data_IF_567563237731
#
_entry.id   IF_567563237731
#
_cell.length_a   1.000
_cell.length_b   1.000
_cell.length_c   1.000
_cell.angle_alpha   90.00
_cell.angle_beta   90.00
_cell.angle_gamma   90.00
#
_symmetry.space_group_name_H-M   'P 1'
#
loop_
_entity.id
_entity.type
_entity.pdbx_description
1 polymer ?
#
# COMPACT_ATOMS: atom_id res chain seq x y z
N UNK A 1 2.61 -9.95 -1.58
CA UNK A 1 2.17 -10.33 -0.74
C UNK A 1 1.70 -12.28 -1.19
N UNK A 2 1.91 -12.82 0.08
CA UNK A 2 1.91 -14.35 -0.01
C UNK A 2 0.39 -14.98 0.28
N UNK A 3 -0.31 -14.43 -0.36
CA UNK A 3 -1.81 -15.27 -0.47
C UNK A 3 -1.93 -16.16 -1.20
N UNK A 4 -1.11 -16.89 -1.71
CA UNK A 4 -0.78 -18.01 -2.91
C UNK A 4 -1.82 -17.49 -4.25
N UNK A 5 -1.75 -16.12 -4.39
CA UNK A 5 -1.69 -15.72 -5.70
C UNK A 5 -0.84 -14.47 -6.25
N UNK A 6 -0.95 -14.80 -7.76
CA UNK A 6 0.16 -14.30 -8.53
C UNK A 6 -0.68 -12.79 -8.54
N UNK A 7 0.58 -11.86 -8.64
CA UNK A 7 -0.01 -10.16 -8.80
C UNK A 7 -1.14 -10.15 -10.53
N UNK A 8 -1.33 -10.68 -11.26
CA UNK A 8 -2.06 -10.88 -11.96
C UNK A 8 -3.18 -11.16 -11.90
N UNK A 9 -3.32 -13.09 -11.02
CA UNK A 9 -4.68 -12.84 -10.69
C UNK A 9 -5.42 -12.52 -9.45
N UNK A 10 -4.28 -11.39 -8.63
CA UNK A 10 -4.93 -10.36 -7.48
C UNK A 10 -5.40 -9.05 -8.44
N UNK A 11 -4.49 -8.61 -9.11
CA UNK A 11 -5.37 -7.82 -10.20
C UNK A 11 -6.51 -7.85 -10.94
N UNK A 12 -6.61 -9.30 -11.67
CA UNK A 12 -7.78 -9.55 -12.18
C UNK A 12 -9.14 -9.09 -11.29
N UNK A 13 -8.73 -10.56 -10.07
CA UNK A 13 -9.79 -10.61 -9.01
C UNK A 13 -10.48 -9.24 -8.61
N UNK A 14 -9.28 -8.33 -8.21
CA UNK A 14 -9.55 -7.22 -7.47
C UNK A 14 -9.79 -6.20 -8.51
N UNK A 15 -10.05 -6.48 -9.79
CA UNK A 15 -10.26 -5.60 -11.23
C UNK A 15 -9.63 -4.15 -11.11
N UNK A 16 -8.46 -4.42 -10.96
CA UNK A 16 -7.30 -3.10 -10.97
C UNK A 16 -6.17 -3.18 -11.76
N UNK A 17 -5.45 -2.40 -12.39
CA UNK A 17 -4.33 -2.83 -13.54
C UNK A 17 -2.99 -3.66 -12.42
N UNK A 18 -2.64 -4.61 -13.20
CA UNK A 18 -1.35 -5.36 -12.48
C UNK A 18 0.02 -4.11 -12.22
N UNK A 19 0.05 -3.50 -12.91
CA UNK A 19 0.99 -2.21 -12.83
C UNK A 19 0.55 -1.56 -11.50
N UNK A 20 -0.86 -1.14 -11.05
CA UNK A 20 -0.88 -0.76 -9.88
C UNK A 20 -0.39 -1.52 -8.76
N UNK A 21 -0.66 -3.32 -8.68
CA UNK A 21 -0.34 -4.05 -7.98
C UNK A 21 1.82 -3.75 -7.78
N UNK A 22 2.14 -3.83 -8.71
CA UNK A 22 3.49 -3.87 -8.96
C UNK A 22 3.81 -2.55 -8.54
N UNK A 23 3.14 -1.26 -8.63
CA UNK A 23 3.68 -0.18 -8.01
C UNK A 23 3.60 0.01 -6.45
N UNK A 24 2.31 -0.71 -5.75
CA UNK A 24 2.33 -1.05 -4.27
C UNK A 24 3.16 -2.08 -3.63
N UNK A 25 3.45 -2.78 -4.18
CA UNK A 25 4.27 -3.70 -3.83
C UNK A 25 5.59 -3.18 -3.94
N UNK A 26 6.49 -2.19 -4.55
CA UNK A 26 7.62 -1.40 -4.50
C UNK A 26 7.53 -0.17 -3.68
N UNK A 27 6.62 -0.04 -2.91
CA UNK A 27 6.28 1.15 -1.97
C UNK A 27 6.13 2.54 -3.11
N UNK A 28 6.02 2.09 -4.60
CA UNK A 28 6.17 3.62 -5.04
C UNK A 28 4.53 4.47 -5.70
N UNK A 29 3.32 3.60 -5.14
CA UNK A 29 2.46 3.88 -4.95
C UNK A 29 1.87 3.57 -3.38
N UNK A 30 0.98 4.37 -2.44
CA UNK A 30 0.36 4.16 -1.68
C UNK A 30 -1.61 3.76 -2.12
N UNK A 31 -2.41 2.76 -1.87
CA UNK A 31 -3.47 2.09 -2.16
C UNK A 31 -4.55 3.46 -1.70
N UNK A 32 -5.62 4.06 -2.12
CA UNK A 32 -6.49 4.63 -1.11
C UNK A 32 -7.03 3.36 -0.77
N UNK A 33 -7.64 3.48 0.73
CA UNK A 33 -8.47 2.93 1.68
C UNK A 33 -9.32 1.68 0.94
N UNK A 34 -10.36 2.59 -0.33
CA UNK A 34 -11.47 1.76 -1.32
C UNK A 34 -10.69 0.71 -1.75
N UNK A 35 -9.14 0.90 -2.45
CA UNK A 35 -8.56 -0.05 -3.31
C UNK A 35 -8.01 -1.06 -2.43
N UNK A 36 -7.58 -1.04 -1.34
CA UNK A 36 -7.37 -1.59 -0.22
C UNK A 36 -7.64 -2.96 0.45
N UNK A 37 -9.02 -2.18 0.79
CA UNK A 37 -10.50 -3.27 1.05
C UNK A 37 -10.73 -4.20 0.02
N UNK A 38 -10.53 -3.97 -1.90
CA UNK A 38 -10.86 -4.27 -2.65
C UNK A 38 -9.43 -5.43 -2.93
N UNK A 39 -8.77 -5.11 -2.53
CA UNK A 39 -7.09 -5.85 -2.80
C UNK A 39 -7.61 -7.22 -2.09
N UNK A 40 -7.72 -6.95 -0.30
CA UNK A 40 -7.83 -7.75 0.59
C UNK A 40 -9.03 -8.40 0.72
N UNK A 41 -10.31 -8.34 -0.27
CA UNK A 41 -11.35 -8.89 -0.11
C UNK A 41 -11.53 -10.00 -1.63
N UNK A 42 -10.59 -9.48 -2.54
CA UNK A 42 -10.31 -10.23 -3.81
C UNK A 42 -8.87 -11.24 -3.22
N UNK A 43 -8.25 -11.16 -2.46
CA UNK A 43 -7.53 -12.19 -1.69
C UNK A 43 -7.64 -13.21 -0.84
N UNK A 44 -9.31 -13.02 -0.37
CA UNK A 44 -10.06 -13.79 0.73
C UNK A 44 -9.78 -13.08 2.39
N UNK A 45 -9.77 -11.82 2.44
CA UNK A 45 -9.00 -11.35 3.55
C UNK A 45 -10.34 -10.15 3.68
N UNK A 46 -10.91 -10.30 5.43
CA UNK A 46 -11.66 -9.17 5.53
C UNK A 46 -10.51 -8.33 6.48
N UNK A 47 -10.60 -6.63 6.22
CA UNK A 47 -9.88 -5.67 7.38
C UNK A 47 -10.87 -5.61 8.34
N UNK A 48 -10.49 -5.64 9.85
CA UNK A 48 -11.48 -5.17 10.71
C UNK A 48 -10.76 -4.16 11.21
N UNK A 49 -10.84 -3.19 11.52
CA UNK A 49 -9.97 -1.71 12.12
C UNK A 49 -10.90 -1.62 13.29
N UNK A 50 -9.98 -1.32 14.63
CA UNK A 50 -10.36 -1.13 15.97
C UNK A 50 -9.54 0.11 16.37
N UNK A 51 -10.55 1.05 17.61
CA UNK A 51 -9.63 1.69 17.80
C UNK A 51 -9.40 1.71 19.02
N UNK A 52 -7.85 1.97 18.92
CA UNK A 52 -7.08 1.72 20.69
C UNK A 52 -6.98 2.99 21.26
N UNK A 53 -6.74 3.64 22.46
CA UNK A 53 -6.17 4.80 22.80
C UNK A 53 -4.81 5.41 22.46
N UNK A 54 -4.42 6.54 21.85
CA UNK A 54 -3.19 7.04 21.46
C UNK A 54 -2.43 7.03 22.86
N UNK A 55 -1.49 6.27 22.68
CA UNK A 55 -0.05 6.56 23.37
C UNK A 55 0.56 7.50 22.97
N UNK A 56 1.50 8.72 23.58
CA UNK A 56 2.46 9.03 23.19
C UNK A 56 3.91 8.49 23.23
N UNK A 57 4.58 7.94 22.25
CA UNK A 57 5.23 7.41 21.62
C UNK A 57 5.03 6.44 20.59
N UNK A 58 4.14 6.08 20.31
CA UNK A 58 3.40 5.50 18.83
C UNK A 58 4.59 6.27 17.79
N UNK A 59 5.03 5.55 16.73
CA UNK A 59 5.12 6.51 15.61
C UNK A 59 3.78 7.15 14.66
N UNK A 60 3.75 8.78 14.62
CA UNK A 60 3.11 9.08 14.82
C UNK A 60 2.68 9.06 13.04
N UNK A 61 1.52 9.29 12.94
CA UNK A 61 0.79 9.47 11.26
C UNK A 61 1.81 9.85 10.62
N UNK A 62 2.39 11.54 11.24
CA UNK A 62 2.98 12.31 10.31
C UNK A 62 4.83 11.98 10.77
N UNK A 63 5.16 11.20 11.36
CA UNK A 63 6.64 10.53 11.30
C UNK A 63 6.41 9.58 9.74
N UNK A 64 5.15 8.39 9.85
CA UNK A 64 4.82 7.43 9.01
C UNK A 64 5.22 8.36 7.60
N UNK A 65 4.38 9.25 7.12
CA UNK A 65 4.43 10.15 6.00
C UNK A 65 5.78 11.06 5.58
N UNK A 66 6.40 11.13 6.97
CA UNK A 66 7.63 11.26 6.30
C UNK A 66 8.62 10.75 5.68
N UNK A 67 8.85 9.54 6.85
CA UNK A 67 9.64 8.41 5.81
C UNK A 67 9.06 7.98 4.65
N UNK A 68 8.13 7.94 4.44
CA UNK A 68 7.16 7.63 3.09
C UNK A 68 7.78 8.57 2.37
N UNK A 69 7.67 10.00 2.49
CA UNK A 69 7.84 10.68 1.83
C UNK A 69 9.91 10.84 1.12
N UNK A 70 10.70 10.76 2.30
CA UNK A 70 12.29 10.40 2.61
C UNK A 70 12.52 9.32 1.05
N UNK A 71 11.35 8.10 1.44
CA UNK A 71 11.87 6.90 0.76
C UNK A 71 11.61 7.22 -0.64
N UNK A 72 10.61 8.17 -0.81
CA UNK A 72 10.28 8.14 -2.33
C UNK A 72 11.57 9.16 -3.19
N UNK A 73 11.62 10.29 -2.00
CA UNK A 73 13.00 11.14 -2.54
C UNK A 73 14.10 10.44 -3.55
N UNK A 74 14.36 9.56 -2.13
CA UNK A 74 15.63 8.53 -3.01
C UNK A 74 15.48 7.35 -4.01
N UNK A 75 13.97 7.28 -4.45
CA UNK A 75 14.09 6.20 -5.63
C UNK A 75 13.59 7.19 -6.73
N UNK A 76 13.68 8.07 -7.00
CA UNK A 76 13.59 8.61 -8.44
C UNK A 76 14.97 9.51 -8.86
N UNK A 77 15.55 8.36 -10.13
CA UNK A 77 16.55 9.39 -11.13
C UNK A 77 15.40 10.10 -12.36
N UNK A 78 14.35 10.81 -11.92
CA UNK A 78 13.67 11.65 -13.07
C UNK A 78 13.65 13.22 -12.53
N UNK A 79 14.99 13.97 -12.41
CA UNK A 79 15.13 15.36 -12.17
C UNK A 79 16.66 15.64 -13.04
N UNK A 80 16.68 15.29 -14.01
CA UNK A 80 18.03 15.57 -15.13
C UNK A 80 17.67 15.85 -16.48
N UNK A 81 16.67 17.13 -16.50
CA UNK A 81 16.40 17.78 -17.88
C UNK A 81 17.01 19.02 -17.65
#
# INVERSE_FOLDING_TARGET
>A
MNAGLSQRELAERASVPTTMISAYERDKRQPTLPTLLRLLNAAGFELRMRLEPYEPGDESVEELDARQAEKWHLASPVAAT
#
